data_IF_527221355922
#
_entry.id   IF_527221355922
#
_cell.length_a   1.000
_cell.length_b   1.000
_cell.length_c   1.000
_cell.angle_alpha   90.00
_cell.angle_beta   90.00
_cell.angle_gamma   90.00
#
_symmetry.space_group_name_H-M   'P 1'
#
loop_
_entity.id
_entity.type
_entity.pdbx_description
1 polymer ?
#
# COMPACT_ATOMS: atom_id res chain seq x y z
N UNK A 1 -13.84 -3.01 -10.09
CA UNK A 1 -14.25 -2.08 -9.54
C UNK A 1 -13.19 -1.25 -8.79
N UNK A 2 -13.36 0.34 -8.63
CA UNK A 2 -12.19 1.15 -8.41
C UNK A 2 -12.64 1.68 -6.76
N UNK A 3 -11.68 1.87 -6.07
CA UNK A 3 -11.46 2.17 -4.59
C UNK A 3 -10.30 3.21 -4.47
N UNK A 4 -10.36 4.47 -4.16
CA UNK A 4 -10.12 5.55 -3.61
C UNK A 4 -9.03 5.58 -2.85
N UNK A 5 -8.84 4.71 -1.39
CA UNK A 5 -8.23 4.51 -0.30
C UNK A 5 -7.40 3.00 -0.51
N UNK A 6 -6.59 2.78 -1.29
CA UNK A 6 -5.94 1.55 -1.49
C UNK A 6 -5.08 1.65 -0.26
N UNK A 7 -4.60 2.26 0.60
CA UNK A 7 -3.68 2.58 1.33
C UNK A 7 -4.33 1.81 3.01
N UNK A 8 -5.86 2.04 3.49
CA UNK A 8 -6.69 1.59 3.90
C UNK A 8 -7.23 0.63 4.16
N UNK A 9 -7.17 -0.28 5.26
CA UNK A 9 -6.94 -1.89 5.38
C UNK A 9 -8.42 -2.21 5.31
N UNK A 10 -9.35 -1.31 6.14
CA UNK A 10 -10.76 -1.64 5.93
C UNK A 10 -11.19 -1.54 4.79
N UNK A 11 -11.01 -0.30 3.79
CA UNK A 11 -11.40 -0.16 2.93
C UNK A 11 -11.01 -1.21 1.84
N UNK A 12 -9.97 -1.80 2.25
CA UNK A 12 -9.47 -2.57 1.27
C UNK A 12 -9.99 -4.29 1.29
N UNK A 13 -10.57 -4.36 2.84
CA UNK A 13 -11.61 -5.63 3.49
C UNK A 13 -12.70 -5.75 2.98
N UNK A 14 -13.48 -4.53 3.14
CA UNK A 14 -14.84 -4.05 2.15
C UNK A 14 -14.88 -4.87 0.79
N UNK A 15 -13.35 -3.96 0.05
CA UNK A 15 -13.71 -4.21 -1.42
C UNK A 15 -13.51 -5.57 -1.70
N UNK A 16 -12.95 -6.44 -0.96
CA UNK A 16 -12.42 -8.05 -1.08
C UNK A 16 -13.80 -8.42 -1.19
N UNK A 17 -14.29 -8.62 0.39
CA UNK A 17 -15.88 -9.19 0.86
C UNK A 17 -16.76 -9.15 -0.40
N UNK A 18 -17.02 -8.08 -1.18
CA UNK A 18 -17.63 -7.49 -2.15
C UNK A 18 -17.09 -8.46 -3.43
N UNK A 19 -15.84 -7.89 -3.75
CA UNK A 19 -15.67 -8.65 -4.65
C UNK A 19 -15.60 -10.21 -4.74
N UNK A 20 -15.60 -11.11 -3.80
CA UNK A 20 -16.16 -12.32 -3.80
C UNK A 20 -17.62 -12.79 -3.79
N UNK A 21 -18.22 -12.04 -3.79
CA UNK A 21 -19.81 -12.24 -3.63
C UNK A 21 -20.01 -12.07 -5.75
N UNK A 22 -18.81 -11.53 -6.09
CA UNK A 22 -19.14 -11.27 -7.50
C UNK A 22 -18.54 -12.26 -8.31
N UNK A 23 -17.74 -13.50 -7.79
CA UNK A 23 -17.33 -14.71 -8.44
C UNK A 23 -18.03 -15.44 -8.42
N UNK A 24 -17.36 -16.64 -9.68
CA UNK A 24 -18.19 -18.18 -9.89
C UNK A 24 -19.45 -17.44 -11.08
N UNK A 25 -19.47 -16.40 -11.80
CA UNK A 25 -20.24 -15.34 -12.27
C UNK A 25 -19.63 -15.70 -13.98
N UNK A 26 -18.99 -16.44 -14.13
CA UNK A 26 -18.37 -16.25 -15.78
C UNK A 26 -17.65 -15.57 -16.02
N UNK A 27 -17.47 -14.57 -15.26
CA UNK A 27 -16.22 -13.17 -15.46
C UNK A 27 -15.20 -13.06 -14.59
N UNK A 28 -13.78 -12.47 -14.86
CA UNK A 28 -13.27 -12.66 -13.96
C UNK A 28 -13.34 -11.00 -13.19
N UNK A 29 -12.96 -10.95 -12.02
CA UNK A 29 -13.09 -9.31 -11.12
C UNK A 29 -11.60 -9.26 -10.75
N UNK A 30 -11.78 -7.36 -11.23
CA UNK A 30 -10.58 -6.85 -11.10
C UNK A 30 -10.93 -5.76 -10.05
N UNK A 31 -10.04 -5.32 -9.18
CA UNK A 31 -10.00 -4.57 -8.15
C UNK A 31 -8.99 -3.14 -8.99
N UNK A 32 -9.09 -2.00 -8.56
CA UNK A 32 -7.91 -1.37 -8.77
C UNK A 32 -8.15 -0.39 -7.91
N UNK A 33 -7.21 -0.64 -7.05
CA UNK A 33 -6.75 0.27 -5.90
C UNK A 33 -6.20 1.64 -6.43
N UNK A 34 -6.23 2.29 -5.53
CA UNK A 34 -5.51 4.16 -5.56
C UNK A 34 -4.87 4.04 -4.39
N UNK A 35 -3.46 4.17 -4.77
CA UNK A 35 -2.20 3.76 -3.59
C UNK A 35 -1.55 5.35 -4.08
N UNK A 36 -0.67 5.49 -2.55
CA UNK A 36 0.22 6.54 -2.49
C UNK A 36 1.89 5.99 -2.74
N UNK A 37 2.42 5.71 -3.96
CA UNK A 37 3.92 5.65 -3.58
C UNK A 37 4.42 5.80 -2.86
N UNK A 38 4.98 5.15 -2.04
CA UNK A 38 6.20 5.37 -0.67
C UNK A 38 5.50 5.61 0.37
N UNK A 39 3.82 5.65 0.29
CA UNK A 39 3.29 5.92 1.64
C UNK A 39 3.58 5.27 3.03
N UNK A 40 3.36 6.41 3.71
CA UNK A 40 4.40 6.04 5.42
C UNK A 40 5.69 6.40 5.36
N UNK A 41 6.31 7.27 4.65
CA UNK A 41 7.80 7.89 4.29
C UNK A 41 7.30 9.02 3.77
N UNK A 42 7.57 9.90 3.93
CA UNK A 42 7.35 11.53 3.86
C UNK A 42 8.17 12.02 2.54
N UNK A 43 9.21 11.35 2.91
CA UNK A 43 10.43 11.79 1.89
C UNK A 43 10.32 10.84 0.14
N UNK A 44 9.54 9.92 0.74
CA UNK A 44 9.57 8.34 -0.42
C UNK A 44 7.96 9.01 -0.88
N UNK A 45 6.96 9.33 -0.18
CA UNK A 45 6.09 9.57 -0.72
C UNK A 45 5.84 10.52 -2.16
N UNK A 46 4.51 10.14 -3.34
CA UNK A 46 4.59 11.03 -4.40
C UNK A 46 5.65 11.26 -5.54
N UNK A 47 6.63 9.99 -4.97
CA UNK A 47 7.47 10.49 -6.49
C UNK A 47 8.23 8.79 -6.53
N UNK A 48 8.54 9.24 -8.10
CA UNK A 48 9.28 8.15 -8.59
C UNK A 48 10.86 7.84 -8.07
N UNK A 49 11.43 9.01 -7.76
CA UNK A 49 13.09 8.65 -7.00
C UNK A 49 13.22 7.45 -6.59
N UNK A 50 12.00 6.78 -5.78
CA UNK A 50 12.07 5.94 -5.08
C UNK A 50 12.04 4.27 -5.49
N UNK A 51 11.47 4.23 -6.68
CA UNK A 51 11.01 3.00 -7.31
C UNK A 51 12.21 2.00 -7.26
N UNK A 52 13.11 2.44 -7.25
CA UNK A 52 14.02 1.37 -7.26
C UNK A 52 15.99 1.53 -6.98
N UNK A 53 15.48 2.77 -6.01
CA UNK A 53 16.67 3.33 -4.92
C UNK A 53 16.55 2.85 -3.31
N UNK A 54 17.46 2.53 -3.22
CA UNK A 54 17.90 2.08 -1.56
C UNK A 54 17.78 3.48 -1.14
N UNK A 55 17.19 3.58 0.37
CA UNK A 55 17.58 4.48 1.04
C UNK A 55 18.96 4.31 1.74
N UNK A 56 19.79 5.52 2.50
CA UNK A 56 21.29 5.27 3.10
C UNK A 56 20.78 4.94 4.39
N UNK A 57 21.95 5.09 5.25
CA UNK A 57 21.80 4.38 7.00
C UNK A 57 21.12 5.98 7.90
N UNK A 58 21.12 7.30 7.39
CA UNK A 58 20.12 8.60 7.71
C UNK A 58 18.64 8.24 7.45
N UNK A 59 18.89 7.89 6.11
CA UNK A 59 17.18 7.97 5.66
C UNK A 59 16.22 6.81 6.50
N UNK A 60 17.28 5.92 6.90
CA UNK A 60 16.83 4.39 6.99
C UNK A 60 16.26 4.87 8.41
N UNK A 61 16.82 5.27 9.10
CA UNK A 61 16.55 5.76 10.57
C UNK A 61 15.36 6.87 10.70
N UNK A 62 15.12 7.65 9.97
CA UNK A 62 13.86 9.01 9.12
C UNK A 62 12.58 8.04 9.11
N UNK A 63 12.59 6.73 8.03
CA UNK A 63 12.12 6.24 7.81
C UNK A 63 11.21 4.87 8.58
N UNK A 64 12.05 4.40 9.43
CA UNK A 64 11.84 3.60 10.55
C UNK A 64 10.82 4.09 11.74
N UNK A 65 11.53 5.83 11.86
CA UNK A 65 10.54 7.01 12.84
C UNK A 65 9.10 7.25 12.62
N UNK A 66 9.10 6.90 11.25
CA UNK A 66 7.93 7.30 10.55
C UNK A 66 6.70 6.01 10.49
N UNK A 67 7.49 5.07 10.37
CA UNK A 67 6.81 3.56 9.95
C UNK A 67 7.74 2.71 11.21
N UNK A 68 7.37 2.19 12.48
CA UNK A 68 7.59 1.89 13.61
C UNK A 68 7.67 0.25 13.07
N UNK A 69 8.64 -0.36 13.25
CA UNK A 69 8.73 -1.59 13.24
C UNK A 69 7.98 -2.26 13.92
N UNK A 70 7.11 -3.32 14.24
CA UNK A 70 6.21 -3.88 15.02
C UNK A 70 6.58 -5.88 14.90
N UNK A 71 7.45 -6.49 14.54
CA UNK A 71 7.32 -7.69 14.81
C UNK A 71 8.99 -8.19 15.36
N UNK A 72 9.58 -7.23 15.61
CA UNK A 72 11.10 -7.08 16.21
C UNK A 72 12.00 -7.59 14.79
N UNK A 73 11.84 -7.72 13.49
CA UNK A 73 12.39 -8.49 12.84
C UNK A 73 13.68 -7.02 11.91
N UNK A 74 13.76 -5.82 12.56
CA UNK A 74 14.40 -4.68 12.03
C UNK A 74 15.63 -4.48 12.74
#
# INVERSE_FOLDING_TARGET
MKKKNGNNIDAVIKCLTKAKTMTGKGAPVAIILHTEMGNGVDFMMGTHKWHGSAPNDEQLQIALSQNQETLGDY
#
